data_IF_700988196766
#
_entry.id   IF_700988196766
#
_cell.length_a   1.000
_cell.length_b   1.000
_cell.length_c   1.000
_cell.angle_alpha   90.00
_cell.angle_beta   90.00
_cell.angle_gamma   90.00
#
_symmetry.space_group_name_H-M   'P 1'
#
loop_
_entity.id
_entity.type
_entity.pdbx_description
1 polymer ?
#
# COMPACT_ATOMS: atom_id res chain seq x y z
N UNK A 1 59.77 -21.44 -17.21
CA UNK A 1 58.70 -22.40 -17.62
C UNK A 1 57.60 -22.03 -16.57
N UNK A 2 57.51 -23.15 -15.50
CA UNK A 2 56.75 -22.60 -14.42
C UNK A 2 56.35 -21.55 -13.98
N UNK A 3 56.88 -20.79 -13.44
CA UNK A 3 56.78 -19.62 -12.98
C UNK A 3 55.98 -19.01 -14.37
N UNK A 4 55.96 -18.92 -15.21
CA UNK A 4 55.05 -18.04 -16.44
C UNK A 4 53.81 -19.21 -16.62
N UNK A 5 53.53 -20.31 -16.87
CA UNK A 5 52.18 -20.80 -16.35
C UNK A 5 51.40 -20.76 -15.46
N UNK A 6 51.89 -20.74 -14.07
CA UNK A 6 51.17 -19.95 -12.86
C UNK A 6 50.59 -18.54 -12.86
N UNK A 7 51.33 -17.75 -13.78
CA UNK A 7 50.86 -16.10 -13.94
C UNK A 7 49.63 -16.82 -14.66
N UNK A 8 49.30 -17.18 -15.86
CA UNK A 8 48.43 -17.45 -17.02
C UNK A 8 47.54 -17.82 -16.19
N UNK A 9 47.64 -19.22 -15.77
CA UNK A 9 46.67 -20.05 -14.70
C UNK A 9 45.66 -18.84 -13.89
N UNK A 10 46.80 -17.63 -13.13
CA UNK A 10 46.01 -16.70 -12.21
C UNK A 10 45.12 -15.87 -13.17
N UNK A 11 45.80 -15.79 -14.43
CA UNK A 11 44.82 -14.22 -14.80
C UNK A 11 43.67 -14.92 -15.09
N UNK A 12 43.29 -16.05 -15.92
CA UNK A 12 42.10 -16.60 -16.04
C UNK A 12 41.36 -16.79 -14.88
N UNK A 13 41.75 -17.10 -13.91
CA UNK A 13 41.25 -17.74 -12.74
C UNK A 13 40.66 -16.15 -12.31
N UNK A 14 41.24 -15.02 -11.86
CA UNK A 14 41.11 -13.62 -11.83
C UNK A 14 39.93 -13.22 -12.67
N UNK A 15 39.91 -13.49 -14.03
CA UNK A 15 39.04 -13.00 -15.11
C UNK A 15 37.75 -13.70 -14.80
N UNK A 16 37.61 -14.93 -14.53
CA UNK A 16 36.38 -15.43 -14.45
C UNK A 16 35.64 -15.09 -12.82
N UNK A 17 36.74 -15.09 -12.10
CA UNK A 17 35.89 -14.52 -10.37
C UNK A 17 35.26 -13.48 -10.61
N UNK A 18 36.16 -12.22 -11.48
CA UNK A 18 35.57 -11.06 -12.14
C UNK A 18 34.51 -10.95 -12.82
N UNK A 19 33.97 -11.68 -13.61
CA UNK A 19 32.90 -12.29 -14.42
C UNK A 19 31.76 -12.62 -13.37
N UNK A 20 32.22 -13.64 -13.05
CA UNK A 20 31.11 -13.95 -11.66
C UNK A 20 30.67 -12.93 -11.14
N UNK A 21 31.36 -11.99 -10.26
CA UNK A 21 31.21 -10.98 -9.04
C UNK A 21 30.50 -9.51 -9.93
N UNK A 22 30.24 -10.04 -11.26
CA UNK A 22 29.57 -8.85 -12.16
C UNK A 22 28.30 -8.99 -12.09
N UNK A 23 28.24 -9.86 -12.49
CA UNK A 23 27.32 -11.29 -12.79
C UNK A 23 26.38 -11.01 -11.59
N UNK A 24 26.83 -11.51 -10.61
CA UNK A 24 26.39 -11.26 -8.66
C UNK A 24 25.54 -10.00 -9.02
N UNK A 25 26.43 -8.96 -8.93
CA UNK A 25 25.99 -7.58 -8.83
C UNK A 25 24.53 -7.12 -9.34
N UNK A 26 24.34 -7.52 -10.74
CA UNK A 26 23.79 -7.16 -11.97
C UNK A 26 22.65 -8.12 -11.04
N UNK A 27 22.61 -9.24 -10.55
CA UNK A 27 21.32 -9.71 -9.96
C UNK A 27 21.07 -9.50 -8.93
N UNK A 28 22.01 -8.77 -7.56
CA UNK A 28 21.67 -7.95 -6.72
C UNK A 28 20.63 -7.39 -6.99
N UNK A 29 21.05 -6.19 -7.74
CA UNK A 29 20.54 -5.06 -8.46
C UNK A 29 19.14 -5.34 -8.78
N UNK A 30 18.94 -6.53 -9.97
CA UNK A 30 17.54 -7.06 -9.99
C UNK A 30 16.70 -7.00 -8.83
N UNK A 31 17.53 -7.44 -8.32
CA UNK A 31 16.47 -8.26 -6.70
C UNK A 31 15.81 -6.86 -6.09
N UNK A 32 16.69 -6.28 -6.25
CA UNK A 32 16.47 -4.94 -5.57
C UNK A 32 15.32 -3.77 -6.06
N UNK A 33 15.24 -4.23 -6.89
CA UNK A 33 14.53 -3.12 -8.00
C UNK A 33 13.05 -4.19 -8.37
N UNK A 34 13.44 -5.27 -8.07
CA UNK A 34 11.73 -6.37 -7.35
C UNK A 34 11.39 -6.23 -6.57
N UNK A 35 12.00 -5.94 -5.63
CA UNK A 35 11.51 -5.68 -4.13
C UNK A 35 10.74 -4.34 -4.05
N UNK A 36 11.43 -3.39 -4.45
CA UNK A 36 10.71 -1.91 -4.50
C UNK A 36 9.65 -1.80 -5.25
N UNK A 37 9.17 -2.89 -6.67
CA UNK A 37 8.56 -2.77 -7.56
C UNK A 37 7.17 -4.21 -6.77
N UNK A 38 7.26 -4.78 -6.07
CA UNK A 38 6.66 -5.57 -5.09
C UNK A 38 6.05 -4.99 -4.11
N UNK A 39 6.77 -4.17 -3.08
CA UNK A 39 6.10 -3.07 -2.10
C UNK A 39 5.33 -1.74 -2.81
N UNK A 40 5.71 -1.35 -4.05
CA UNK A 40 4.64 -0.58 -4.63
C UNK A 40 3.35 -0.73 -4.89
N UNK A 41 3.74 -2.10 -5.50
CA UNK A 41 1.92 -2.72 -6.36
C UNK A 41 1.46 -3.10 -4.55
N UNK A 42 2.21 -3.65 -3.59
CA UNK A 42 1.28 -3.75 -2.29
C UNK A 42 0.45 -2.49 -1.83
N UNK A 43 1.48 -1.17 -1.99
CA UNK A 43 0.72 0.14 -1.30
C UNK A 43 -0.58 0.07 -2.61
N UNK A 44 -0.20 0.35 -3.57
CA UNK A 44 -1.46 0.26 -4.44
C UNK A 44 -2.91 -0.44 -4.47
N UNK A 45 -2.63 -1.86 -4.21
CA UNK A 45 -3.61 -2.59 -3.66
C UNK A 45 -4.38 -2.01 -2.64
N UNK A 46 -3.68 -1.73 -1.49
CA UNK A 46 -4.12 -1.26 -0.04
C UNK A 46 -4.54 0.04 -0.32
N UNK A 47 -4.17 1.17 -1.21
CA UNK A 47 -4.72 2.30 -1.38
C UNK A 47 -6.25 1.93 -2.39
N UNK A 48 -6.16 0.91 -2.86
CA UNK A 48 -7.36 0.75 -3.74
C UNK A 48 -8.75 0.32 -2.66
N UNK A 49 -8.05 -0.33 -2.02
CA UNK A 49 -9.00 -1.39 -1.25
C UNK A 49 -9.52 -0.08 -0.06
N UNK A 50 -8.94 0.75 0.78
CA UNK A 50 -9.09 1.94 1.08
C UNK A 50 -10.13 3.06 0.64
N UNK A 51 -9.90 3.32 -0.77
CA UNK A 51 -10.91 3.99 -1.60
C UNK A 51 -12.16 3.49 -1.44
N UNK A 52 -12.25 2.06 -1.74
CA UNK A 52 -13.46 1.43 -2.20
C UNK A 52 -14.34 1.45 -0.15
N UNK A 53 -13.81 1.48 0.52
CA UNK A 53 -14.31 1.22 1.86
C UNK A 53 -14.55 3.07 2.07
N UNK A 54 -14.00 3.73 1.95
CA UNK A 54 -14.17 5.56 2.03
C UNK A 54 -15.93 5.75 1.20
N UNK A 55 -15.85 5.01 -0.36
CA UNK A 55 -16.67 5.05 -0.86
C UNK A 55 -18.24 4.53 -1.06
N UNK A 56 -17.88 3.90 -0.14
CA UNK A 56 -19.12 2.78 0.59
C UNK A 56 -19.57 3.83 1.97
N UNK A 57 -18.77 3.55 2.79
CA UNK A 57 -19.06 4.29 3.98
C UNK A 57 -19.70 5.88 3.51
N UNK A 58 -19.17 7.10 2.52
CA UNK A 58 -19.97 7.99 2.26
C UNK A 58 -21.19 7.85 1.57
N UNK A 59 -21.37 6.72 1.04
CA UNK A 59 -22.59 6.32 0.65
C UNK A 59 -23.83 5.52 1.60
N UNK A 60 -23.38 5.50 2.57
CA UNK A 60 -23.80 4.82 3.87
C UNK A 60 -24.82 6.27 4.70
N UNK A 61 -23.50 6.74 4.91
CA UNK A 61 -23.64 8.15 5.60
C UNK A 61 -24.81 8.83 4.94
N UNK A 62 -25.01 9.04 4.04
CA UNK A 62 -25.42 9.67 2.85
C UNK A 62 -26.91 9.62 2.90
N UNK A 63 -27.31 7.67 2.76
CA UNK A 63 -28.18 7.36 3.02
C UNK A 63 -28.90 7.42 4.34
N UNK A 64 -28.58 7.45 5.33
CA UNK A 64 -28.88 7.97 6.85
C UNK A 64 -29.35 8.90 6.31
N UNK A 65 -28.64 10.08 6.63
CA UNK A 65 -28.58 11.87 6.13
C UNK A 65 -29.95 11.80 5.12
N UNK A 66 -30.08 11.38 4.56
CA UNK A 66 -31.40 11.72 3.25
C UNK A 66 -32.43 11.09 4.42
N UNK A 67 -32.70 9.98 4.98
CA UNK A 67 -33.62 9.58 5.75
C UNK A 67 -34.30 10.23 6.49
N UNK A 68 -32.81 10.75 7.38
CA UNK A 68 -32.99 12.33 8.37
C UNK A 68 -33.82 13.70 7.90
N UNK A 69 -33.74 13.76 7.05
CA UNK A 69 -33.92 15.01 6.48
C UNK A 69 -35.15 14.84 5.66
N UNK A 70 -35.15 13.36 4.90
CA UNK A 70 -36.63 12.78 3.78
C UNK A 70 -37.92 12.48 4.90
N UNK A 71 -37.97 11.95 5.65
CA UNK A 71 -39.11 11.42 6.43
C UNK A 71 -39.43 12.08 7.71
N UNK A 72 -39.35 13.35 7.28
CA UNK A 72 -39.90 14.95 8.64
C UNK A 72 -39.77 13.81 9.95
N UNK A 73 -38.69 13.59 10.24
CA UNK A 73 -38.70 12.39 11.74
C UNK A 73 -39.19 13.58 12.69
N UNK A 74 -39.33 13.36 13.66
CA UNK A 74 -39.31 14.32 14.85
C UNK A 74 -38.03 14.27 15.54
N UNK A 75 -37.51 15.63 15.50
CA UNK A 75 -36.05 15.18 16.19
C UNK A 75 -35.85 14.58 17.75
N UNK A 76 -36.87 14.65 18.42
CA UNK A 76 -37.01 14.27 19.49
C UNK A 76 -37.28 12.37 19.82
N UNK A 77 -37.82 11.97 18.54
CA UNK A 77 -37.85 10.74 18.21
C UNK A 77 -36.89 9.29 18.68
N UNK A 78 -37.10 8.78 19.15
CA UNK A 78 -35.82 7.65 19.21
C UNK A 78 -34.60 7.13 18.18
N UNK A 79 -36.04 7.04 16.96
CA UNK A 79 -35.34 6.36 15.39
C UNK A 79 -34.70 7.63 14.95
N UNK A 80 -34.62 8.98 15.56
CA UNK A 80 -34.02 10.19 15.07
C UNK A 80 -32.78 9.99 15.60
N UNK A 81 -32.68 9.74 16.92
CA UNK A 81 -31.51 9.81 17.97
C UNK A 81 -30.43 8.64 17.61
N UNK A 82 -30.73 7.28 17.18
CA UNK A 82 -30.53 6.12 16.74
C UNK A 82 -29.29 6.63 15.46
N UNK A 83 -30.64 7.56 14.20
CA UNK A 83 -29.85 7.20 13.08
C UNK A 83 -28.61 8.58 13.18
N UNK A 84 -28.93 9.35 13.85
CA UNK A 84 -27.67 10.37 14.30
C UNK A 84 -26.18 10.04 15.25
N UNK A 85 -26.73 8.73 15.90
CA UNK A 85 -25.81 7.73 16.57
C UNK A 85 -24.81 6.85 15.62
N UNK A 86 -25.63 5.95 14.67
CA UNK A 86 -25.60 5.54 13.41
C UNK A 86 -24.09 6.31 12.69
N UNK A 87 -24.94 7.44 11.93
CA UNK A 87 -23.93 8.47 11.23
C UNK A 87 -22.92 9.13 11.87
N UNK A 88 -22.85 9.01 13.44
CA UNK A 88 -21.80 9.69 14.43
C UNK A 88 -20.62 8.51 13.91
N UNK A 89 -21.24 7.30 14.42
CA UNK A 89 -20.31 5.88 14.80
C UNK A 89 -19.49 5.90 12.79
N UNK A 90 -20.53 5.63 12.08
CA UNK A 90 -19.24 5.88 10.89
C UNK A 90 -18.90 7.35 10.30
N UNK A 91 -19.06 8.21 10.46
CA UNK A 91 -17.71 9.69 10.12
C UNK A 91 -17.04 9.17 11.08
N UNK A 92 -16.81 8.63 12.14
CA UNK A 92 -15.61 8.00 12.66
C UNK A 92 -14.43 7.14 12.19
N UNK A 93 -15.57 6.09 12.15
CA UNK A 93 -15.02 4.78 10.60
C UNK A 93 -14.27 5.95 9.34
N UNK A 94 -14.97 6.54 8.95
CA UNK A 94 -14.65 7.25 7.86
C UNK A 94 -13.54 8.03 7.69
N UNK A 95 -13.26 8.86 8.88
CA UNK A 95 -11.97 9.85 9.12
C UNK A 95 -10.43 8.85 9.27
N UNK A 96 -11.07 7.72 10.28
CA UNK A 96 -9.85 6.39 10.63
C UNK A 96 -9.64 6.10 9.30
N UNK A 97 -10.31 6.02 8.43
CA UNK A 97 -9.56 5.75 6.39
C UNK A 97 -9.17 6.90 5.56
N UNK A 98 -9.85 7.60 5.79
CA UNK A 98 -9.22 9.07 5.10
C UNK A 98 -7.24 8.70 6.01
N UNK A 99 -7.72 9.11 6.71
CA UNK A 99 -6.35 9.37 7.45
C UNK A 99 -5.38 8.44 6.90
N UNK A 100 -5.26 6.94 7.30
CA UNK A 100 -4.55 5.83 6.52
C UNK A 100 -4.37 5.74 5.28
N UNK A 101 -5.35 6.01 4.48
CA UNK A 101 -5.30 6.68 3.53
C UNK A 101 -4.42 7.94 3.08
N UNK A 102 -3.87 9.03 3.54
CA UNK A 102 -3.31 9.89 3.49
C UNK A 102 -2.16 9.74 4.16
N UNK A 103 -1.70 8.77 4.95
CA UNK A 103 -0.43 7.78 5.44
C UNK A 103 0.10 7.08 4.12
N UNK A 104 -0.30 6.69 3.96
CA UNK A 104 -0.44 5.40 2.71
C UNK A 104 0.86 6.10 2.10
N UNK A 105 1.47 7.21 1.33
CA UNK A 105 2.19 7.70 0.93
C UNK A 105 3.04 8.28 1.00
N UNK A 106 3.01 8.57 2.36
CA UNK A 106 4.05 8.79 3.49
C UNK A 106 5.22 7.89 3.84
N UNK A 107 4.63 6.47 3.76
CA UNK A 107 5.50 5.20 4.37
C UNK A 107 5.77 4.60 3.63
#
# INVERSE_FOLDING_TARGET
MILIAIIIILYILFGNINKKNANISKLNKKLEDLDEKEQEKEKQIKKHQLKEKIRKLKKEIHEIEKEMYDEKLEVESPYFKDLCDQAADLQMELYDYEFELEWIDKN
#
